data_IF_060607347566
#
_entry.id   IF_060607347566
#
_cell.length_a   1.000
_cell.length_b   1.000
_cell.length_c   1.000
_cell.angle_alpha   90.00
_cell.angle_beta   90.00
_cell.angle_gamma   90.00
#
_symmetry.space_group_name_H-M   'P 1'
#
loop_
_entity.id
_entity.type
_entity.pdbx_description
1 polymer ?
#
# COMPACT_ATOMS: atom_id res chain seq x y z
N UNK A 1 -4.49 -1.39 -8.01
CA UNK A 1 -4.89 -0.37 -8.73
C UNK A 1 -3.95 0.62 -9.44
N UNK A 2 -4.16 0.74 -10.66
CA UNK A 2 -3.56 1.71 -11.60
C UNK A 2 -4.29 2.90 -12.29
N UNK A 3 -3.99 3.85 -11.53
CA UNK A 3 -4.40 5.36 -11.77
C UNK A 3 -3.77 5.73 -13.21
N UNK A 4 -4.60 5.92 -14.66
CA UNK A 4 -3.58 6.44 -15.49
C UNK A 4 -3.06 7.90 -15.78
N UNK A 5 -1.95 7.88 -15.77
CA UNK A 5 -1.19 8.96 -15.79
C UNK A 5 -1.43 10.06 -16.01
N UNK A 6 -2.47 10.40 -17.86
CA UNK A 6 -2.93 10.91 -18.46
C UNK A 6 -4.12 11.78 -17.76
N UNK A 7 -4.92 11.45 -16.44
CA UNK A 7 -5.55 12.10 -15.62
C UNK A 7 -4.92 12.97 -14.52
N UNK A 8 -3.53 13.08 -14.22
CA UNK A 8 -2.80 13.63 -12.90
C UNK A 8 -2.48 15.06 -13.93
N UNK A 9 -1.73 14.72 -14.99
CA UNK A 9 -0.80 15.90 -15.60
C UNK A 9 0.32 15.91 -14.85
N UNK A 10 1.10 16.82 -15.07
CA UNK A 10 2.79 16.37 -14.50
C UNK A 10 2.77 17.01 -13.12
N UNK A 11 3.83 16.52 -12.73
CA UNK A 11 3.81 16.53 -11.05
C UNK A 11 3.39 15.42 -10.28
N UNK A 12 2.92 13.98 -10.82
CA UNK A 12 2.45 13.28 -10.05
C UNK A 12 3.13 11.70 -11.09
N UNK A 13 3.34 11.14 -10.13
CA UNK A 13 4.17 10.02 -9.90
C UNK A 13 3.47 8.49 -9.73
N UNK A 14 2.93 7.82 -10.92
CA UNK A 14 1.74 6.47 -10.36
C UNK A 14 2.93 5.64 -10.53
N UNK A 15 2.54 5.01 -8.84
CA UNK A 15 3.83 3.32 -8.77
C UNK A 15 2.15 2.94 -8.40
N UNK A 16 3.08 1.06 -8.92
CA UNK A 16 1.74 -0.19 -8.07
C UNK A 16 2.00 -0.48 -7.16
N UNK A 17 1.77 -0.96 -5.79
CA UNK A 17 2.18 -1.79 -5.05
C UNK A 17 2.21 -3.36 -5.65
N UNK A 18 1.41 -3.94 -6.43
CA UNK A 18 1.25 -5.06 -7.39
C UNK A 18 0.67 -6.24 -6.55
N UNK A 19 -0.16 -5.64 -5.68
CA UNK A 19 -1.30 -6.56 -4.71
C UNK A 19 -0.50 -6.23 -3.40
N UNK A 20 -0.72 -6.71 -2.19
CA UNK A 20 -0.40 -7.21 -0.92
C UNK A 20 1.08 -7.13 -1.12
N UNK A 21 1.97 -6.33 0.18
CA UNK A 21 2.95 -6.29 0.17
C UNK A 21 3.38 -6.95 0.96
N UNK A 22 2.67 -7.32 2.27
CA UNK A 22 2.74 -8.04 3.77
C UNK A 22 1.27 -8.72 4.17
N UNK A 23 2.04 -10.10 4.42
CA UNK A 23 0.67 -11.10 4.80
C UNK A 23 1.08 -12.09 6.10
N UNK A 24 0.17 -12.67 6.51
CA UNK A 24 0.67 -13.55 7.72
C UNK A 24 1.56 -14.51 6.90
N UNK A 25 2.51 -15.25 8.08
CA UNK A 25 3.33 -16.23 7.67
C UNK A 25 2.25 -17.74 7.34
N UNK A 26 3.12 -18.04 7.15
CA UNK A 26 2.24 -19.52 6.61
C UNK A 26 2.31 -20.81 6.71
N UNK A 27 3.75 -20.97 7.88
CA UNK A 27 4.42 -21.69 8.45
C UNK A 27 3.68 -21.74 10.21
N UNK A 28 2.93 -20.77 10.81
CA UNK A 28 2.67 -20.42 11.98
C UNK A 28 1.31 -20.02 11.71
N UNK A 29 0.50 -19.92 13.37
CA UNK A 29 -0.64 -19.42 12.90
C UNK A 29 -1.09 -18.01 12.70
N UNK A 30 0.19 -16.82 13.02
CA UNK A 30 0.08 -15.43 12.39
C UNK A 30 -0.16 -14.53 13.00
N UNK A 31 -1.23 -14.95 14.27
CA UNK A 31 -1.74 -14.49 15.26
C UNK A 31 -1.72 -14.55 16.95
N UNK A 32 -1.04 -13.92 17.24
CA UNK A 32 -0.79 -13.96 19.11
C UNK A 32 -2.45 -13.86 20.04
N UNK A 33 -2.49 -15.32 20.25
CA UNK A 33 -4.24 -15.30 20.93
C UNK A 33 -3.56 -14.54 22.35
N UNK A 34 -2.73 -14.71 23.13
CA UNK A 34 -2.31 -14.26 24.31
C UNK A 34 -2.54 -12.84 23.90
N UNK A 35 -1.82 -11.97 23.16
CA UNK A 35 -1.86 -11.04 23.58
C UNK A 35 -3.19 -9.88 22.27
N UNK A 36 -4.22 -10.00 22.88
CA UNK A 36 -5.48 -9.78 21.60
C UNK A 36 -5.54 -9.82 20.48
N UNK A 37 -5.17 -10.89 20.00
CA UNK A 37 -4.92 -11.73 18.53
C UNK A 37 -3.81 -10.24 17.85
N UNK A 38 -3.22 -10.18 18.57
CA UNK A 38 -2.30 -9.47 17.26
C UNK A 38 -1.49 -10.33 16.24
N UNK A 39 -1.96 -9.37 15.09
CA UNK A 39 -1.28 -10.04 13.81
C UNK A 39 -0.16 -10.29 13.87
N UNK A 40 1.27 -11.22 13.74
CA UNK A 40 2.23 -11.22 12.90
C UNK A 40 2.18 -10.70 11.32
N UNK A 41 2.61 -9.57 10.84
CA UNK A 41 2.72 -9.52 9.52
C UNK A 41 4.16 -9.79 8.60
N UNK A 42 4.25 -10.31 7.85
CA UNK A 42 6.15 -10.72 7.01
C UNK A 42 5.79 -9.99 5.85
N UNK A 43 7.03 -9.66 5.38
CA UNK A 43 6.98 -9.49 3.97
C UNK A 43 7.31 -10.51 3.15
N UNK A 44 6.49 -10.79 2.04
CA UNK A 44 7.30 -12.25 1.64
C UNK A 44 8.00 -11.34 0.85
N UNK A 45 9.00 -12.61 -0.10
CA UNK A 45 10.26 -12.02 -0.46
C UNK A 45 10.22 -11.31 -1.85
N UNK A 46 8.87 -11.97 -2.98
CA UNK A 46 8.31 -11.09 -3.35
C UNK A 46 8.31 -9.55 -4.12
N UNK A 47 7.85 -9.34 -2.39
CA UNK A 47 7.46 -8.05 -2.19
C UNK A 47 8.38 -7.11 -1.61
N UNK A 48 9.95 -7.79 -1.34
CA UNK A 48 10.90 -7.11 -1.33
C UNK A 48 11.16 -5.95 -2.09
N UNK A 49 11.64 -6.30 -3.40
CA UNK A 49 11.78 -5.19 -4.40
C UNK A 49 11.15 -4.18 -4.76
N UNK A 50 9.59 -4.86 -4.75
CA UNK A 50 8.59 -3.18 -4.81
C UNK A 50 8.69 -2.49 -3.79
N UNK A 51 8.77 -3.07 -2.51
CA UNK A 51 9.05 -1.94 -1.57
C UNK A 51 10.26 -1.38 -1.20
N UNK A 52 11.22 -1.77 -1.81
CA UNK A 52 12.67 -1.40 -1.95
C UNK A 52 12.17 -0.04 -2.83
N UNK A 53 11.79 -0.51 -4.33
CA UNK A 53 11.75 0.81 -5.26
C UNK A 53 10.38 1.81 -4.70
N UNK A 54 9.49 1.20 -3.70
CA UNK A 54 8.19 2.13 -3.93
C UNK A 54 9.49 3.02 -2.55
N UNK A 55 9.93 2.44 -1.47
CA UNK A 55 10.31 3.66 -0.43
C UNK A 55 11.31 4.56 -0.71
N UNK A 56 12.04 3.95 -1.93
CA UNK A 56 12.85 5.20 -2.50
C UNK A 56 12.70 6.24 -3.33
N UNK A 57 11.20 5.94 -3.85
CA UNK A 57 10.15 7.30 -4.60
C UNK A 57 9.11 7.82 -3.46
N UNK A 58 9.04 7.43 -2.93
CA UNK A 58 8.38 7.94 -1.62
C UNK A 58 9.20 9.35 -0.44
N UNK A 59 10.53 8.77 -0.19
CA UNK A 59 11.18 10.01 0.24
C UNK A 59 11.83 10.96 -0.41
N UNK A 60 11.56 10.77 -1.82
CA UNK A 60 11.46 11.67 -2.53
C UNK A 60 10.35 12.50 -3.07
N UNK A 61 9.21 12.09 -2.73
CA UNK A 61 7.94 12.35 -2.70
C UNK A 61 7.72 13.56 -1.82
N UNK A 62 7.37 15.24 -2.01
CA UNK A 62 6.69 16.26 -0.90
C UNK A 62 5.30 15.42 -0.41
N UNK A 63 4.33 14.35 -1.08
CA UNK A 63 3.39 14.34 -0.61
C UNK A 63 3.32 13.12 -1.39
N UNK A 64 2.69 11.50 -0.13
CA UNK A 64 2.23 10.61 -0.71
C UNK A 64 0.84 10.30 -0.77
N UNK A 65 0.37 9.44 -1.95
CA UNK A 65 -1.03 9.30 -1.84
C UNK A 65 -1.37 8.23 -1.82
N UNK A 66 -2.41 7.75 -0.86
CA UNK A 66 -2.97 6.33 -1.17
C UNK A 66 -4.06 6.61 -2.07
N UNK A 67 -4.02 5.23 -2.83
CA UNK A 67 -5.44 5.11 -4.21
C UNK A 67 -5.34 3.93 -4.35
N UNK A 68 -6.09 3.00 -3.33
CA UNK A 68 -6.50 1.87 -3.59
C UNK A 68 -7.72 1.59 -3.59
N UNK A 69 -8.81 0.59 -3.74
CA UNK A 69 -10.42 0.69 -3.74
C UNK A 69 -10.83 1.31 -2.51
N UNK A 70 -12.09 1.68 -2.85
CA UNK A 70 -13.12 1.71 -1.17
C UNK A 70 -13.41 0.81 -0.88
N UNK A 71 -13.11 -0.49 -0.51
CA UNK A 71 -13.24 -1.62 0.35
C UNK A 71 -12.63 -1.80 1.23
N UNK A 72 -12.91 -3.21 2.59
CA UNK A 72 -12.07 -3.62 2.84
C UNK A 72 -10.67 -4.23 2.61
N UNK A 73 -10.90 -4.80 1.55
CA UNK A 73 -9.34 -5.32 0.86
C UNK A 73 -8.27 -4.18 0.69
N UNK A 74 -9.09 -2.75 -0.09
CA UNK A 74 -8.03 -1.62 -0.80
C UNK A 74 -7.56 -0.72 0.65
N UNK A 75 -8.57 -1.01 2.13
CA UNK A 75 -7.96 -0.27 3.40
C UNK A 75 -7.00 -1.17 3.84
N UNK A 76 -7.18 -2.30 3.79
CA UNK A 76 -6.26 -3.36 4.45
C UNK A 76 -4.68 -3.19 3.29
N UNK A 77 -4.51 -2.99 2.01
CA UNK A 77 -3.37 -2.64 1.29
C UNK A 77 -2.75 -1.48 2.12
N UNK A 78 -4.07 0.03 1.82
CA UNK A 78 -3.77 1.13 2.42
C UNK A 78 -2.38 1.22 3.36
N UNK A 79 -3.18 0.52 4.85
CA UNK A 79 -2.62 0.26 5.83
C UNK A 79 -1.31 -0.51 5.87
N UNK A 80 -1.04 -1.69 5.04
CA UNK A 80 -0.09 -2.20 4.70
C UNK A 80 1.26 -1.12 4.26
N UNK A 81 0.52 -0.73 3.63
CA UNK A 81 1.94 0.10 2.63
C UNK A 81 2.08 1.06 3.36
N UNK A 82 1.41 1.98 4.44
CA UNK A 82 1.79 2.79 5.26
C UNK A 82 2.60 2.28 6.36
N UNK A 83 2.16 1.34 6.48
CA UNK A 83 3.22 0.57 7.90
C UNK A 83 4.52 0.44 7.29
N UNK A 84 4.33 -0.29 5.87
CA UNK A 84 5.29 -0.72 5.70
C UNK A 84 6.48 0.34 4.95
N UNK A 85 6.37 1.05 4.27
CA UNK A 85 6.76 2.51 4.24
C UNK A 85 6.73 3.36 5.13
N UNK A 86 6.78 3.05 6.04
CA UNK A 86 6.96 4.11 7.13
C UNK A 86 6.50 5.09 6.62
N UNK A 87 5.03 5.66 6.61
CA UNK A 87 4.14 6.42 6.10
C UNK A 87 4.09 7.39 7.50
N UNK A 88 4.37 8.72 7.21
CA UNK A 88 3.62 9.47 8.48
C UNK A 88 2.50 10.10 8.42
N UNK A 89 1.96 10.72 7.68
CA UNK A 89 0.40 11.32 6.96
C UNK A 89 0.32 11.40 5.67
N UNK A 90 0.45 9.99 5.25
CA UNK A 90 -0.06 9.75 3.60
C UNK A 90 -1.68 10.60 3.23
N UNK A 91 -1.90 10.89 1.81
CA UNK A 91 -3.30 11.13 1.90
C UNK A 91 -3.77 10.15 1.38
N UNK A 92 -4.83 10.04 1.43
CA UNK A 92 -6.08 8.96 0.80
C UNK A 92 -7.25 9.29 0.18
N UNK A 93 -7.43 8.94 -1.53
CA UNK A 93 -8.29 9.36 -2.07
C UNK A 93 -8.98 8.07 -2.42
N UNK A 94 -9.85 8.42 -2.71
CA UNK A 94 -10.54 7.33 -3.24
C UNK A 94 -12.02 7.49 -4.36
N UNK A 95 -12.41 6.72 -5.02
CA UNK A 95 -12.77 7.00 -6.22
C UNK A 95 -13.77 5.41 -6.59
N UNK A 96 -15.41 5.46 -7.52
CA UNK A 96 -16.05 4.47 -7.67
C UNK A 96 -15.53 4.15 -9.39
N UNK A 97 -14.93 4.92 -9.70
CA UNK A 97 -14.77 5.05 -11.14
C UNK A 97 -13.91 5.80 -11.86
N UNK A 98 -12.79 4.88 -12.74
CA UNK A 98 -11.71 5.44 -13.10
C UNK A 98 -12.08 6.49 -14.67
N UNK A 99 -12.64 7.68 -14.28
CA UNK A 99 -12.83 8.86 -15.38
C UNK A 99 -11.59 9.60 -15.53
N UNK A 100 -11.84 10.59 -16.15
CA UNK A 100 -11.27 12.01 -16.17
C UNK A 100 -12.09 12.73 -15.67
N UNK A 101 -13.46 12.30 -15.59
CA UNK A 101 -14.88 13.71 -15.26
C UNK A 101 -15.66 12.79 -14.62
#
# INVERSE_FOLDING_TARGET
MLIPLGFLGQGYKVLSSFGHIRDLPEDELGVDIEKDFKPKYIVPPKSKKVIRALKSEVQKAKTTILATDEDREGEAIAWHLSQALDLKKPERIVFHEITKS
#
